data_IF_306456504636
#
_entry.id   IF_306456504636
#
_cell.length_a   1.000
_cell.length_b   1.000
_cell.length_c   1.000
_cell.angle_alpha   90.00
_cell.angle_beta   90.00
_cell.angle_gamma   90.00
#
_symmetry.space_group_name_H-M   'P 1'
#
loop_
_entity.id
_entity.type
_entity.pdbx_description
1 polymer ?
#
# COMPACT_ATOMS: atom_id res chain seq x y z
N UNK A 1 2.71 55.30 -3.84
CA UNK A 1 3.01 54.07 -4.62
C UNK A 1 2.39 53.03 -3.77
N UNK A 2 1.89 52.17 -4.04
CA UNK A 2 1.41 50.51 -3.58
C UNK A 2 2.27 50.49 -2.87
N UNK A 3 2.57 50.13 -1.20
CA UNK A 3 3.64 49.39 -0.59
C UNK A 3 3.28 47.46 -0.80
N UNK A 4 4.28 47.05 -1.58
CA UNK A 4 4.16 45.80 -1.71
C UNK A 4 4.92 44.76 -0.93
N UNK A 5 3.73 43.57 -0.36
CA UNK A 5 4.29 43.22 1.29
C UNK A 5 4.83 41.35 0.75
N UNK A 6 5.96 41.27 1.07
CA UNK A 6 6.21 39.87 0.70
C UNK A 6 6.17 38.83 1.42
N UNK A 7 6.62 37.83 1.64
CA UNK A 7 6.47 36.47 2.64
C UNK A 7 7.40 36.81 3.83
N UNK A 8 8.62 37.25 3.86
CA UNK A 8 9.34 37.84 4.19
C UNK A 8 9.32 38.70 5.55
N UNK A 9 8.34 39.80 4.80
CA UNK A 9 8.08 41.22 5.81
C UNK A 9 6.54 40.51 6.75
N UNK A 10 6.04 39.51 6.35
CA UNK A 10 4.70 38.85 6.82
C UNK A 10 5.54 38.19 8.05
N UNK A 11 6.49 37.35 7.78
CA UNK A 11 7.43 36.13 8.80
C UNK A 11 7.83 37.47 9.99
N UNK A 12 8.30 38.37 9.55
CA UNK A 12 9.13 39.61 10.48
C UNK A 12 8.24 40.19 11.24
N UNK A 13 6.78 39.95 10.67
CA UNK A 13 5.76 41.02 11.47
C UNK A 13 5.22 40.03 12.84
N UNK A 14 4.83 38.98 12.16
CA UNK A 14 4.24 37.92 13.09
C UNK A 14 5.30 37.33 14.03
N UNK A 15 6.77 37.33 13.79
CA UNK A 15 7.40 37.12 14.79
C UNK A 15 7.85 37.97 15.80
N UNK A 16 7.50 39.58 15.41
CA UNK A 16 7.91 40.24 16.40
C UNK A 16 6.95 40.56 16.97
N UNK A 17 5.24 40.72 16.60
CA UNK A 17 4.30 41.38 17.21
C UNK A 17 2.76 40.50 17.82
N UNK A 18 3.08 39.18 17.15
CA UNK A 18 2.22 37.88 17.45
C UNK A 18 0.90 38.18 16.47
N UNK A 19 0.64 39.20 15.75
CA UNK A 19 -0.43 39.82 14.91
C UNK A 19 -0.01 40.69 13.88
N UNK A 20 -1.25 40.58 12.64
CA UNK A 20 -1.15 41.32 11.74
C UNK A 20 -2.17 42.79 11.71
N UNK A 21 -2.21 43.44 12.43
CA UNK A 21 -2.86 43.93 12.73
C UNK A 21 -2.18 45.90 12.15
N UNK A 22 -1.05 45.53 11.94
CA UNK A 22 -0.01 46.91 11.71
C UNK A 22 -0.08 46.22 10.06
N UNK A 23 -0.94 46.04 8.87
CA UNK A 23 -0.66 45.65 7.73
C UNK A 23 -1.27 47.45 7.15
N UNK A 24 -0.63 48.07 6.50
CA UNK A 24 -1.87 48.98 5.78
C UNK A 24 -2.48 48.52 4.66
N UNK A 25 -3.85 49.21 5.10
CA UNK A 25 -4.84 48.58 4.45
C UNK A 25 -5.25 48.38 3.34
N UNK A 26 -4.03 49.44 2.65
CA UNK A 26 -3.65 49.59 0.58
C UNK A 26 -2.63 48.79 0.41
N UNK A 27 -2.26 48.05 1.17
CA UNK A 27 -0.65 47.06 0.52
C UNK A 27 -1.24 46.01 0.01
N UNK A 28 -0.60 45.79 -1.50
CA UNK A 28 -0.46 44.86 -2.36
C UNK A 28 0.06 43.55 -1.69
N UNK A 29 -0.50 42.65 -1.42
CA UNK A 29 -0.07 41.43 -1.08
C UNK A 29 0.59 40.24 -2.34
N UNK A 30 1.98 40.01 -2.18
CA UNK A 30 2.26 38.79 -2.56
C UNK A 30 1.26 37.33 -2.50
N UNK A 31 1.42 36.59 -3.60
CA UNK A 31 1.16 35.41 -3.38
C UNK A 31 1.15 34.49 -2.47
N UNK A 32 2.68 34.43 -1.75
CA UNK A 32 3.31 34.19 -0.97
C UNK A 32 2.87 34.26 0.52
N UNK A 33 2.73 35.79 0.59
CA UNK A 33 2.52 36.75 1.20
C UNK A 33 1.39 35.97 1.85
N UNK A 34 0.55 35.78 1.63
CA UNK A 34 -1.19 35.68 1.54
C UNK A 34 -1.11 34.00 2.17
N UNK A 35 0.17 33.35 1.04
CA UNK A 35 0.06 31.90 1.97
C UNK A 35 0.43 31.87 3.26
N UNK A 36 1.30 33.08 3.89
CA UNK A 36 1.75 32.87 4.69
C UNK A 36 1.04 33.50 5.98
N UNK A 37 0.10 34.50 5.19
CA UNK A 37 -1.27 34.57 6.33
C UNK A 37 -2.02 33.82 6.95
N UNK A 38 -2.56 32.94 5.82
CA UNK A 38 -3.59 32.22 5.95
C UNK A 38 -3.33 31.00 6.59
N UNK A 39 -1.90 30.19 6.66
CA UNK A 39 -1.01 29.41 7.23
C UNK A 39 -0.97 29.68 9.01
N UNK A 40 -0.74 31.32 9.39
CA UNK A 40 -0.80 31.71 10.50
C UNK A 40 -2.27 32.14 10.93
N UNK A 41 -3.31 32.37 10.29
CA UNK A 41 -4.69 31.90 10.56
C UNK A 41 -5.21 30.58 10.99
N UNK A 42 -4.94 29.98 10.11
CA UNK A 42 -5.35 28.34 10.39
C UNK A 42 -4.51 27.73 11.53
N UNK A 43 -3.04 28.30 12.16
CA UNK A 43 -2.23 27.99 13.12
C UNK A 43 -3.36 28.55 14.40
N UNK A 44 -4.05 29.86 14.37
CA UNK A 44 -4.05 30.53 15.35
C UNK A 44 -6.04 29.78 15.59
N UNK A 45 -6.47 29.53 14.38
CA UNK A 45 -7.94 28.71 14.81
C UNK A 45 -7.06 27.04 15.25
N UNK A 46 -6.47 26.86 14.88
CA UNK A 46 -6.01 25.37 15.62
C UNK A 46 -5.06 25.57 16.67
N UNK A 47 -5.47 26.54 17.22
CA UNK A 47 -5.05 27.14 18.95
C UNK A 47 -5.72 26.44 19.60
N UNK A 48 -5.05 25.93 21.03
CA UNK A 48 -5.85 25.66 21.62
C UNK A 48 -7.33 26.33 22.57
N UNK A 49 -8.64 25.89 21.57
CA UNK A 49 -9.68 26.95 22.20
C UNK A 49 -10.77 25.49 22.37
N UNK A 50 -10.99 25.43 22.93
CA UNK A 50 -12.00 24.25 23.85
C UNK A 50 -13.27 24.44 22.90
N UNK A 51 -13.37 23.75 21.89
CA UNK A 51 -14.45 22.64 21.57
C UNK A 51 -14.06 21.59 21.83
N UNK A 52 -15.52 20.67 22.05
CA UNK A 52 -15.37 19.55 22.60
C UNK A 52 -15.02 18.28 21.53
N UNK A 53 -14.01 17.95 21.33
CA UNK A 53 -13.43 16.96 20.96
C UNK A 53 -14.16 15.97 21.52
N UNK A 54 -14.86 15.06 20.73
CA UNK A 54 -15.59 13.70 21.16
C UNK A 54 -14.15 12.92 22.17
N UNK A 55 -14.26 12.71 23.47
CA UNK A 55 -13.48 12.11 24.28
C UNK A 55 -12.45 11.58 23.65
N UNK A 56 -11.25 11.48 23.37
CA UNK A 56 -10.49 10.36 22.98
C UNK A 56 -10.70 10.02 23.94
N UNK A 57 -10.73 8.80 23.78
CA UNK A 57 -11.38 7.28 25.06
C UNK A 57 -10.39 7.15 25.90
N UNK A 58 -10.71 7.79 27.56
CA UNK A 58 -9.70 7.74 28.34
C UNK A 58 -9.28 6.37 28.31
N UNK A 59 -7.82 5.93 27.74
CA UNK A 59 -7.54 4.36 28.11
C UNK A 59 -7.44 4.38 29.42
N UNK A 60 -8.23 2.97 29.35
CA UNK A 60 -8.57 1.86 30.94
C UNK A 60 -7.15 1.93 31.32
N UNK A 61 -7.52 1.93 32.94
CA UNK A 61 -6.58 2.26 33.78
C UNK A 61 -5.42 1.05 34.01
N UNK A 62 -5.96 0.06 32.92
CA UNK A 62 -4.91 -1.06 32.39
C UNK A 62 -5.28 -1.54 30.75
N UNK A 63 -4.45 -1.64 30.12
CA UNK A 63 -4.72 -2.52 29.04
C UNK A 63 -5.57 -3.55 29.15
N UNK A 64 -6.52 -3.72 27.89
CA UNK A 64 -7.26 -4.75 27.77
C UNK A 64 -6.37 -5.85 27.50
N UNK A 65 -6.58 -6.96 28.10
CA UNK A 65 -5.99 -8.30 27.81
C UNK A 65 -6.73 -9.31 27.77
N UNK A 66 -6.42 -10.76 27.24
CA UNK A 66 -6.86 -12.43 26.80
C UNK A 66 -7.52 -12.86 27.99
N UNK A 67 -6.65 -12.06 29.29
CA UNK A 67 -6.72 -12.57 30.50
C UNK A 67 -7.87 -11.51 31.34
N UNK A 68 -8.33 -10.45 30.78
CA UNK A 68 -9.13 -9.53 31.72
C UNK A 68 -10.64 -10.80 31.44
N UNK A 69 -11.53 -9.78 32.72
CA UNK A 69 -12.43 -11.00 32.85
C UNK A 69 -13.60 -10.58 31.72
N UNK A 70 -14.77 -11.92 31.20
CA UNK A 70 -15.27 -11.98 30.40
C UNK A 70 -16.02 -10.21 30.12
N UNK A 71 -16.66 -10.09 31.31
CA UNK A 71 -17.27 -9.06 31.29
C UNK A 71 -17.05 -7.37 30.92
N UNK A 72 -15.50 -8.07 31.28
CA UNK A 72 -14.62 -6.27 31.07
C UNK A 72 -14.57 -6.96 29.27
N UNK A 73 -14.08 -7.52 28.70
CA UNK A 73 -13.97 -7.77 27.43
C UNK A 73 -15.76 -7.69 26.40
N UNK A 74 -16.82 -7.77 27.38
CA UNK A 74 -17.71 -7.78 26.06
C UNK A 74 -18.16 -6.24 26.53
N UNK A 75 -17.69 -5.86 27.45
CA UNK A 75 -17.64 -4.10 28.04
C UNK A 75 -16.80 -3.53 26.89
N UNK A 76 -16.09 -3.55 26.79
CA UNK A 76 -14.99 -2.85 25.85
C UNK A 76 -15.29 -3.51 24.42
N UNK A 77 -16.26 -4.63 24.25
CA UNK A 77 -16.44 -4.61 22.53
C UNK A 77 -17.58 -4.11 22.29
N UNK A 78 -18.47 -3.71 23.36
CA UNK A 78 -19.37 -2.72 23.12
C UNK A 78 -19.52 -1.46 23.27
N UNK A 79 -18.02 -0.63 23.25
CA UNK A 79 -17.99 0.58 23.91
C UNK A 79 -17.87 1.48 23.21
N UNK A 80 -18.01 2.71 22.72
CA UNK A 80 -17.96 3.77 22.01
C UNK A 80 -16.26 3.81 20.92
N UNK A 81 -15.57 3.00 21.68
CA UNK A 81 -14.16 3.33 21.38
C UNK A 81 -13.77 2.16 20.44
N UNK A 82 -14.33 0.84 20.37
CA UNK A 82 -14.36 -0.44 20.05
C UNK A 82 -15.66 -0.25 19.05
N UNK A 83 -16.43 0.41 19.14
CA UNK A 83 -17.61 1.01 18.09
C UNK A 83 -16.90 1.90 16.85
N UNK A 84 -16.48 2.90 17.14
CA UNK A 84 -15.30 3.65 16.00
C UNK A 84 -14.16 2.76 15.22
N UNK A 85 -13.44 1.72 16.06
CA UNK A 85 -12.40 1.05 15.48
C UNK A 85 -13.25 0.42 14.50
N UNK A 86 -14.64 -0.85 14.44
CA UNK A 86 -15.22 -1.25 13.72
C UNK A 86 -15.76 -0.88 12.88
N UNK A 87 -16.47 0.55 13.02
CA UNK A 87 -16.95 1.46 11.79
C UNK A 87 -14.87 1.52 11.12
N UNK A 88 -14.30 1.81 10.93
CA UNK A 88 -13.64 1.88 10.41
C UNK A 88 -12.72 0.33 9.70
N UNK A 89 -12.94 -0.43 10.28
CA UNK A 89 -12.85 -2.09 9.68
C UNK A 89 -13.97 -1.93 8.64
N UNK A 90 -15.13 -1.52 8.56
CA UNK A 90 -16.22 -1.47 7.66
C UNK A 90 -15.97 -0.52 6.77
N UNK A 91 -15.79 0.77 6.61
CA UNK A 91 -14.87 1.22 5.72
C UNK A 91 -13.87 1.45 4.74
N UNK A 92 -12.41 0.75 5.46
CA UNK A 92 -11.83 0.17 4.60
C UNK A 92 -11.99 -1.06 4.23
N UNK A 93 -12.75 -1.81 4.69
CA UNK A 93 -13.82 -2.79 3.73
C UNK A 93 -14.36 -2.81 2.43
N UNK A 94 -15.64 -1.57 2.52
CA UNK A 94 -15.75 -1.03 1.65
C UNK A 94 -14.48 -0.50 0.53
N UNK A 95 -13.78 0.42 0.83
CA UNK A 95 -13.25 1.06 0.18
C UNK A 95 -12.49 -0.11 -0.68
N UNK A 96 -11.78 -1.22 -0.03
CA UNK A 96 -11.24 -2.21 -0.72
C UNK A 96 -12.03 -3.12 -1.93
N UNK A 97 -13.31 -3.45 -1.47
CA UNK A 97 -14.58 -3.53 -2.14
C UNK A 97 -14.67 -3.10 -3.46
N UNK A 98 -14.33 -1.69 -3.40
CA UNK A 98 -15.02 -0.36 -4.98
C UNK A 98 -13.46 -0.63 -5.36
N UNK A 99 -12.92 -0.85 -5.12
CA UNK A 99 -11.42 -1.32 -5.81
C UNK A 99 -10.88 -2.52 -6.49
N UNK A 100 -11.69 -3.40 -6.34
CA UNK A 100 -11.43 -4.76 -6.34
C UNK A 100 -10.58 -5.53 -6.12
N UNK A 101 -10.10 -5.14 -5.09
CA UNK A 101 -8.87 -5.45 -4.35
C UNK A 101 -8.96 -7.03 -3.21
N UNK A 102 -10.76 -7.07 -3.06
CA UNK A 102 -11.33 -8.18 -2.70
C UNK A 102 -12.27 -8.72 -3.40
N UNK A 103 -11.95 -9.95 -3.54
CA UNK A 103 -12.87 -11.15 -4.49
C UNK A 103 -14.11 -12.06 -3.54
N UNK A 104 -15.60 -11.87 -3.65
CA UNK A 104 -16.19 -12.48 -3.16
C UNK A 104 -15.93 -12.28 -1.12
N UNK A 105 -15.31 -13.25 -0.13
CA UNK A 105 -15.35 -12.96 0.72
C UNK A 105 -14.08 -12.91 1.21
N UNK A 106 -12.91 -12.80 0.36
CA UNK A 106 -11.53 -12.74 0.89
C UNK A 106 -11.33 -11.78 1.49
N UNK A 107 -9.80 -11.78 1.51
CA UNK A 107 -9.27 -10.42 2.36
C UNK A 107 -10.06 -10.37 3.79
N UNK A 108 -8.83 -9.81 4.19
CA UNK A 108 -9.00 -9.54 6.17
C UNK A 108 -8.60 -8.63 6.62
N UNK A 109 -8.94 -7.89 7.67
CA UNK A 109 -8.58 -6.74 8.59
C UNK A 109 -8.38 -7.05 10.01
N UNK A 110 -7.03 -6.70 10.49
CA UNK A 110 -7.25 -6.55 12.00
C UNK A 110 -6.33 -5.34 12.87
N UNK A 111 -6.99 -4.93 13.75
CA UNK A 111 -6.63 -4.10 14.78
C UNK A 111 -6.06 -4.44 15.93
N UNK A 112 -5.19 -4.24 16.20
CA UNK A 112 -4.50 -4.44 18.22
C UNK A 112 -5.10 -3.73 19.20
N UNK A 113 -5.94 -4.00 20.12
CA UNK A 113 -6.81 -3.04 20.86
C UNK A 113 -6.44 -3.29 22.41
N UNK A 114 -5.49 -3.93 22.26
CA UNK A 114 -5.02 -4.30 23.69
C UNK A 114 -3.09 -5.38 23.77
N UNK A 115 -3.10 -5.37 25.28
CA UNK A 115 -1.70 -6.43 24.99
C UNK A 115 -1.50 -7.22 24.03
N UNK A 116 -2.95 -8.38 24.04
CA UNK A 116 -2.50 -9.89 23.74
C UNK A 116 -4.16 -9.96 22.59
N UNK A 117 -4.89 -8.61 22.70
CA UNK A 117 -6.14 -8.79 22.09
C UNK A 117 -6.15 -7.93 20.47
N UNK A 118 -7.00 -8.32 19.89
CA UNK A 118 -7.19 -7.60 18.65
C UNK A 118 -8.73 -7.97 17.52
N UNK A 119 -9.17 -6.52 17.28
CA UNK A 119 -10.50 -6.67 16.62
C UNK A 119 -10.16 -6.98 15.10
N UNK A 120 -10.90 -8.12 14.42
CA UNK A 120 -11.25 -8.54 12.98
C UNK A 120 -12.25 -8.39 12.94
N UNK A 121 -11.85 -8.97 11.28
CA UNK A 121 -13.47 -8.92 9.95
C UNK A 121 -13.51 -10.21 10.17
N UNK A 122 -14.96 -10.72 10.29
CA UNK A 122 -15.21 -12.00 10.16
C UNK A 122 -15.29 -13.09 8.75
N UNK A 123 -15.25 -14.40 8.85
CA UNK A 123 -15.10 -14.94 7.69
C UNK A 123 -16.40 -15.01 6.78
N UNK A 124 -16.41 -15.63 5.68
CA UNK A 124 -17.95 -15.66 4.90
C UNK A 124 -18.54 -14.36 4.90
N UNK A 125 -17.94 -13.18 5.28
CA UNK A 125 -18.57 -11.86 4.47
C UNK A 125 -17.66 -11.14 3.34
N UNK A 126 -18.47 -10.68 2.79
CA UNK A 126 -18.15 -9.60 1.97
C UNK A 126 -17.43 -8.84 2.36
N UNK A 127 -15.85 -7.77 2.27
CA UNK A 127 -15.81 -6.66 2.62
C UNK A 127 -16.35 -5.30 2.62
N UNK A 128 -17.24 -5.24 1.08
CA UNK A 128 -18.45 -4.27 1.23
C UNK A 128 -19.24 -4.44 1.49
N UNK A 129 -19.34 -5.52 2.62
CA UNK A 129 -21.20 -5.02 3.23
C UNK A 129 -21.31 -5.67 4.77
N UNK A 130 -19.82 -5.84 5.26
CA UNK A 130 -20.01 -5.84 6.97
C UNK A 130 -20.47 -4.84 7.76
N UNK A 131 -20.90 -4.96 8.34
CA UNK A 131 -21.54 -3.79 9.86
C UNK A 131 -20.81 -4.14 10.87
N UNK A 132 -20.34 -3.35 11.63
CA UNK A 132 -20.15 -3.39 12.91
C UNK A 132 -20.19 -4.45 13.86
N UNK A 133 -21.74 -4.68 13.74
CA UNK A 133 -22.21 -6.45 14.63
C UNK A 133 -21.60 -7.37 14.54
N UNK A 134 -20.77 -7.64 13.18
CA UNK A 134 -20.05 -8.34 12.37
C UNK A 134 -18.79 -8.27 12.80
N UNK A 135 -17.84 -7.87 13.60
CA UNK A 135 -16.53 -7.66 13.99
C UNK A 135 -16.29 -8.78 15.18
N UNK A 136 -15.36 -9.00 15.51
CA UNK A 136 -14.90 -10.18 16.26
C UNK A 136 -13.34 -9.77 17.23
N UNK A 137 -13.73 -10.00 18.31
CA UNK A 137 -12.88 -9.59 19.29
C UNK A 137 -12.03 -11.20 19.21
N UNK A 138 -10.34 -11.29 19.49
CA UNK A 138 -10.17 -12.23 19.51
C UNK A 138 -8.69 -11.56 20.51
N UNK A 139 -7.90 -13.30 20.94
CA UNK A 139 -6.82 -12.87 21.87
C UNK A 139 -5.81 -13.22 20.18
N UNK A 140 -4.49 -13.56 20.70
CA UNK A 140 -3.06 -13.70 20.04
C UNK A 140 -2.94 -15.02 19.95
N UNK A 141 -3.79 -16.14 20.70
CA UNK A 141 -3.67 -17.51 20.18
C UNK A 141 -4.44 -17.85 18.96
N UNK A 142 -5.78 -16.62 18.85
CA UNK A 142 -6.46 -16.89 17.90
C UNK A 142 -7.64 -17.08 18.42
N UNK A 143 -8.41 -17.53 19.81
CA UNK A 143 -9.61 -17.68 20.14
C UNK A 143 -10.43 -16.44 20.11
N UNK A 144 -11.48 -16.80 19.82
CA UNK A 144 -12.85 -15.83 19.86
C UNK A 144 -13.60 -15.25 21.34
N UNK A 145 -13.13 -14.46 21.42
CA UNK A 145 -13.31 -13.69 22.70
C UNK A 145 -14.59 -12.85 22.80
N UNK A 146 -15.09 -12.30 21.49
CA UNK A 146 -16.61 -11.50 21.77
C UNK A 146 -16.74 -11.30 20.23
N UNK A 147 -18.23 -11.13 19.86
CA UNK A 147 -18.75 -11.22 18.40
C UNK A 147 -19.69 -12.59 18.28
N UNK A 148 -20.74 -12.51 17.44
CA UNK A 148 -21.46 -13.47 17.07
C UNK A 148 -21.18 -14.45 15.56
N UNK A 149 -20.27 -13.52 14.94
CA UNK A 149 -20.07 -14.28 13.73
C UNK A 149 -18.68 -15.04 14.09
N UNK A 150 -18.25 -16.08 13.02
CA UNK A 150 -16.78 -16.49 13.51
C UNK A 150 -15.91 -15.46 12.39
N UNK A 151 -14.88 -15.39 13.55
CA UNK A 151 -13.26 -14.17 12.71
C UNK A 151 -13.12 -15.25 11.73
N UNK A 152 -12.56 -14.60 10.95
CA UNK A 152 -11.45 -14.60 9.43
C UNK A 152 -10.73 -16.35 9.59
N UNK A 153 -10.37 -16.89 8.83
CA UNK A 153 -9.48 -18.26 8.76
C UNK A 153 -8.15 -17.83 8.56
N UNK A 154 -7.86 -16.90 8.62
CA UNK A 154 -6.46 -16.43 8.45
C UNK A 154 -6.10 -15.24 9.62
N UNK A 155 -7.08 -15.36 10.62
CA UNK A 155 -6.24 -14.27 11.85
C UNK A 155 -5.31 -14.87 12.40
N UNK A 156 -4.85 -16.38 12.27
CA UNK A 156 -3.58 -16.56 12.82
C UNK A 156 -2.16 -15.42 11.87
N UNK A 157 -2.55 -15.32 11.05
CA UNK A 157 -1.46 -14.12 9.94
C UNK A 157 -1.17 -13.19 10.57
N UNK A 158 -2.55 -12.34 10.80
CA UNK A 158 -2.17 -11.17 11.46
C UNK A 158 -1.85 -11.27 12.82
N UNK A 159 -2.19 -11.94 13.67
CA UNK A 159 -1.49 -12.25 15.03
C UNK A 159 -0.34 -12.55 15.26
N UNK A 160 0.47 -13.17 14.78
CA UNK A 160 1.82 -13.94 14.21
C UNK A 160 2.87 -12.47 13.66
N UNK A 161 2.19 -11.63 13.15
CA UNK A 161 2.58 -10.00 12.16
C UNK A 161 3.03 -9.25 13.57
N UNK A 162 1.99 -9.37 14.55
CA UNK A 162 1.55 -8.44 15.67
C UNK A 162 2.44 -9.06 16.92
N UNK A 163 2.47 -9.87 17.06
CA UNK A 163 3.51 -10.76 17.89
C UNK A 163 4.76 -10.80 17.79
N UNK A 164 5.47 -10.97 16.32
CA UNK A 164 6.83 -10.91 15.89
C UNK A 164 7.54 -9.31 15.69
N UNK A 165 6.48 -8.48 15.62
CA UNK A 165 6.48 -6.87 15.35
C UNK A 165 5.62 -6.25 16.42
N UNK A 166 5.97 -6.22 17.40
CA UNK A 166 5.25 -5.20 18.55
C UNK A 166 4.54 -4.05 18.27
N UNK A 167 5.27 -3.03 17.04
CA UNK A 167 4.96 -1.80 16.71
C UNK A 167 3.54 -1.97 16.22
N UNK A 168 3.10 -3.07 15.48
CA UNK A 168 2.62 -3.68 14.41
C UNK A 168 0.70 -3.57 15.12
N UNK A 169 -0.22 -2.29 14.87
CA UNK A 169 -1.19 -1.66 15.45
C UNK A 169 -2.63 -2.32 14.62
N UNK A 170 -2.05 -2.41 13.49
CA UNK A 170 -3.05 -2.59 12.59
C UNK A 170 -2.51 -3.24 10.81
N UNK A 171 -3.06 -4.39 10.48
CA UNK A 171 -2.89 -5.32 8.89
C UNK A 171 -4.03 -5.28 8.02
N UNK A 172 -3.79 -5.21 7.28
CA UNK A 172 -4.73 -5.39 5.87
C UNK A 172 -4.12 -6.59 4.97
N UNK A 173 -5.27 -7.33 4.50
CA UNK A 173 -4.91 -8.72 3.60
C UNK A 173 -5.88 -8.72 2.60
N UNK A 174 -5.73 -8.70 1.48
CA UNK A 174 -6.44 -8.69 0.62
C UNK A 174 -5.77 -9.07 -0.87
N UNK A 175 -6.49 -9.06 -2.28
CA UNK A 175 -6.08 -9.42 -3.35
C UNK A 175 -5.68 -8.70 -4.16
N UNK A 176 -5.38 -7.29 -4.68
CA UNK A 176 -5.26 -6.45 -5.44
C UNK A 176 -4.42 -7.25 -7.22
N UNK A 177 -5.09 -7.24 -7.83
CA UNK A 177 -4.77 -7.47 -8.96
C UNK A 177 -3.54 -7.92 -9.79
N UNK A 178 -2.85 -6.72 -9.84
CA UNK A 178 -1.26 -6.62 -10.47
C UNK A 178 -0.57 -6.77 -9.53
N UNK A 179 -0.12 -6.67 -8.20
CA UNK A 179 0.34 -7.30 -6.78
C UNK A 179 0.52 -8.61 -6.56
N UNK A 180 -0.87 -8.83 -6.58
CA UNK A 180 -1.26 -10.17 -6.82
C UNK A 180 -0.38 -11.06 -7.92
N UNK A 181 -0.08 -10.75 -8.74
CA UNK A 181 -0.33 -10.89 -10.25
C UNK A 181 1.75 -11.05 -10.00
N UNK A 182 2.46 -10.05 -9.18
CA UNK A 182 3.64 -10.31 -9.05
C UNK A 182 3.85 -11.42 -7.84
N UNK A 183 3.09 -11.59 -7.08
CA UNK A 183 3.10 -12.46 -5.81
C UNK A 183 2.72 -14.29 -6.71
N UNK A 184 1.94 -14.26 -7.97
CA UNK A 184 1.64 -15.36 -8.38
C UNK A 184 3.35 -15.74 -9.27
N UNK A 185 3.47 -14.56 -9.77
CA UNK A 185 5.12 -14.96 -10.73
C UNK A 185 6.44 -15.29 -10.01
N UNK A 186 5.96 -15.30 -8.72
CA UNK A 186 7.23 -15.40 -7.49
C UNK A 186 8.15 -13.72 -7.82
N UNK A 187 7.86 -12.79 -8.13
CA UNK A 187 9.08 -11.79 -8.58
C UNK A 187 8.59 -11.06 -7.45
N UNK A 188 9.81 -10.60 -6.54
CA UNK A 188 9.11 -8.70 -5.69
C UNK A 188 9.26 -7.57 -7.33
N UNK A 189 8.68 -6.90 -6.78
CA UNK A 189 8.26 -5.81 -7.80
C UNK A 189 9.72 -4.79 -7.61
N UNK A 190 10.51 -4.21 -8.99
CA UNK A 190 11.68 -3.54 -8.77
C UNK A 190 11.64 -2.24 -7.36
N UNK A 191 12.78 -1.99 -7.81
CA UNK A 191 12.47 -0.82 -6.78
C UNK A 191 13.25 0.02 -7.50
N UNK A 192 13.44 1.71 -7.31
CA UNK A 192 14.46 2.97 -7.79
C UNK A 192 13.43 3.58 -8.71
N UNK A 193 12.03 3.98 -9.17
CA UNK A 193 11.49 3.82 -10.28
C UNK A 193 10.66 4.92 -9.81
N UNK A 194 9.35 4.66 -8.23
CA UNK A 194 8.71 5.83 -7.70
C UNK A 194 8.29 5.91 -6.65
N UNK A 195 8.80 7.70 -6.30
CA UNK A 195 8.99 8.46 -4.68
C UNK A 195 8.40 7.44 -3.82
N UNK A 196 7.18 7.30 -3.80
CA UNK A 196 5.83 7.01 -3.34
C UNK A 196 5.68 5.09 -2.59
N UNK A 197 6.37 4.30 -3.45
CA UNK A 197 6.71 3.32 -3.53
C UNK A 197 7.70 3.21 -1.89
N UNK A 198 9.38 3.96 -2.55
CA UNK A 198 10.04 3.70 -1.85
C UNK A 198 10.10 4.37 -0.34
N UNK A 199 9.41 5.33 -0.43
CA UNK A 199 9.25 6.18 0.92
C UNK A 199 8.23 5.25 1.87
N UNK A 200 7.33 4.86 1.03
CA UNK A 200 5.99 3.90 2.03
C UNK A 200 6.04 2.49 2.40
N UNK A 201 6.08 1.99 1.48
CA UNK A 201 6.49 0.61 1.07
C UNK A 201 7.61 -0.04 1.04
N UNK A 202 8.25 -1.56 2.24
CA UNK A 202 9.11 -2.31 1.68
C UNK A 202 8.69 -3.82 1.60
N UNK A 203 8.82 -4.09 0.51
CA UNK A 203 8.76 -5.39 0.41
C UNK A 203 8.82 -6.41 -0.01
N UNK A 204 8.41 -7.79 0.89
CA UNK A 204 9.06 -8.88 -0.03
C UNK A 204 8.20 -10.17 0.29
N UNK A 205 8.58 -11.06 -0.67
CA UNK A 205 7.79 -12.18 -0.55
C UNK A 205 8.34 -13.71 -0.40
N UNK A 206 6.81 -14.09 0.37
CA UNK A 206 6.68 -14.93 1.28
C UNK A 206 6.47 -16.14 0.49
N UNK A 207 7.22 -17.18 1.02
CA UNK A 207 6.71 -18.68 0.08
C UNK A 207 5.35 -19.23 0.38
N UNK A 208 4.34 -20.00 -0.69
CA UNK A 208 3.92 -20.34 -0.65
C UNK A 208 3.56 -21.62 0.25
N UNK A 209 2.22 -21.13 1.37
CA UNK A 209 1.81 -22.12 2.59
C UNK A 209 0.14 -21.90 1.92
N UNK A 210 -0.41 -23.10 2.98
CA UNK A 210 -1.82 -23.04 2.37
C UNK A 210 -2.50 -22.01 3.34
N UNK A 211 -3.78 -21.24 2.85
CA UNK A 211 -4.06 -20.16 4.20
C UNK A 211 -4.77 -20.68 4.93
N UNK A 212 -4.64 -19.96 6.22
CA UNK A 212 -4.96 -20.43 7.40
C UNK A 212 -4.27 -21.07 8.30
N UNK A 213 -3.03 -21.47 7.70
CA UNK A 213 -2.29 -22.61 8.22
C UNK A 213 -1.36 -21.45 9.28
N UNK A 214 -0.83 -22.20 10.58
CA UNK A 214 0.20 -21.89 11.32
C UNK A 214 1.16 -21.55 10.51
N UNK A 215 2.09 -21.95 9.75
CA UNK A 215 3.10 -22.22 8.95
C UNK A 215 2.96 -20.74 8.04
N UNK A 216 1.73 -20.52 7.36
CA UNK A 216 1.93 -19.50 6.62
C UNK A 216 2.19 -18.25 7.44
N UNK A 217 1.61 -18.11 8.79
CA UNK A 217 1.78 -17.09 9.55
C UNK A 217 2.88 -16.91 10.47
N UNK A 218 3.48 -17.96 10.33
CA UNK A 218 5.03 -17.73 10.84
C UNK A 218 6.11 -17.29 9.36
N UNK A 219 6.07 -17.74 8.30
CA UNK A 219 6.54 -17.07 7.03
C UNK A 219 6.78 -15.86 6.81
N UNK A 220 5.37 -15.19 6.89
CA UNK A 220 4.96 -13.71 6.82
C UNK A 220 5.28 -13.14 7.75
N UNK A 221 5.34 -13.59 9.34
CA UNK A 221 5.81 -12.84 10.25
C UNK A 221 7.42 -12.82 10.17
N UNK A 222 8.06 -13.95 9.80
CA UNK A 222 9.76 -13.68 9.80
C UNK A 222 10.22 -12.43 8.73
N UNK A 223 9.94 -12.05 8.19
CA UNK A 223 9.70 -10.90 6.99
C UNK A 223 9.44 -9.20 7.78
N UNK A 224 8.92 -9.29 8.60
CA UNK A 224 7.73 -8.07 8.95
C UNK A 224 8.80 -7.12 10.00
N UNK A 225 10.12 -7.75 10.48
CA UNK A 225 10.95 -6.65 11.51
C UNK A 225 11.84 -5.84 10.05
N UNK A 226 11.78 -6.12 8.66
CA UNK A 226 12.39 -5.45 7.26
C UNK A 226 11.42 -4.99 6.51
N UNK A 227 10.23 -5.54 6.72
CA UNK A 227 9.05 -5.19 5.45
C UNK A 227 8.07 -5.24 5.99
N UNK A 228 7.32 -4.00 5.19
CA UNK A 228 5.75 -3.56 6.00
C UNK A 228 4.75 -4.01 5.09
N UNK A 229 5.05 -4.43 3.75
CA UNK A 229 3.86 -5.19 3.16
C UNK A 229 4.61 -6.39 2.36
N UNK A 230 4.06 -7.65 2.42
CA UNK A 230 4.20 -8.73 1.87
C UNK A 230 3.35 -9.57 1.26
N UNK A 231 4.18 -9.76 -0.13
CA UNK A 231 3.58 -10.77 -1.51
C UNK A 231 3.31 -12.18 -0.71
N UNK A 232 2.43 -12.85 -0.65
CA UNK A 232 2.36 -14.57 -0.09
C UNK A 232 2.08 -14.86 -1.43
N UNK A 233 2.82 -16.01 -1.86
CA UNK A 233 2.93 -16.21 -3.12
C UNK A 233 1.65 -17.35 -3.90
N UNK A 234 1.58 -17.38 -4.64
CA UNK A 234 0.03 -17.70 -5.20
C UNK A 234 -1.34 -17.36 -4.23
N UNK A 235 -1.34 -16.06 -3.72
CA UNK A 235 -2.40 -15.78 -2.75
C UNK A 235 -2.97 -14.58 -3.02
N UNK A 236 -2.06 -13.50 -2.58
CA UNK A 236 -2.38 -12.14 -2.03
C UNK A 236 -1.12 -11.13 -1.23
N UNK A 237 -1.77 -10.21 -0.68
CA UNK A 237 -0.65 -8.83 -0.43
C UNK A 237 -1.41 -9.07 1.04
N UNK A 238 0.04 -8.88 2.09
CA UNK A 238 -0.35 -8.47 3.38
C UNK A 238 0.46 -7.17 3.96
N UNK A 239 -0.48 -6.15 4.34
CA UNK A 239 0.48 -4.97 4.74
C UNK A 239 -0.09 -4.65 6.21
N UNK A 240 0.68 -4.40 6.73
CA UNK A 240 0.73 -3.75 8.33
C UNK A 240 1.13 -2.09 8.43
N UNK A 241 0.80 -1.47 9.84
CA UNK A 241 1.02 -0.44 9.83
C UNK A 241 1.44 -0.25 11.74
N UNK A 242 2.32 0.69 12.16
CA UNK A 242 2.28 0.87 13.48
C UNK A 242 1.58 2.70 13.26
N UNK A 243 1.25 2.81 12.72
CA UNK A 243 0.36 4.17 12.95
C UNK A 243 -1.21 3.79 13.28
N UNK A 244 -1.70 3.29 11.97
CA UNK A 244 -3.56 3.03 11.81
C UNK A 244 -3.74 2.47 10.82
N UNK A 245 -5.16 2.00 10.72
CA UNK A 245 -5.80 0.64 9.84
C UNK A 245 -5.37 1.98 8.17
N UNK A 246 -5.69 3.11 8.80
CA UNK A 246 -5.82 3.76 7.29
C UNK A 246 -4.21 3.66 6.42
N UNK A 247 -3.24 3.73 7.53
CA UNK A 247 -1.86 3.66 6.48
C UNK A 247 -1.63 2.08 6.57
N UNK A 248 -1.95 1.07 6.68
CA UNK A 248 -1.58 0.09 6.45
C UNK A 248 -2.46 -0.28 4.86
N UNK A 249 -3.65 0.36 4.68
CA UNK A 249 -4.27 0.20 3.66
C UNK A 249 -3.67 1.35 2.93
N UNK A 250 -3.32 2.03 3.10
CA UNK A 250 -2.53 3.16 1.90
C UNK A 250 -1.97 2.12 1.47
N UNK A 251 -0.26 1.31 2.25
CA UNK A 251 0.51 0.62 1.78
C UNK A 251 -0.53 -0.07 0.46
N UNK A 252 -1.37 -0.93 0.46
CA UNK A 252 -2.15 -1.67 -0.35
C UNK A 252 -2.11 -0.99 -1.58
N UNK A 253 -3.20 0.06 -1.25
CA UNK A 253 -2.81 1.42 -2.95
C UNK A 253 -1.52 1.76 -3.29
N UNK A 254 -0.29 1.84 -2.54
CA UNK A 254 0.57 2.16 -2.89
C UNK A 254 1.44 1.12 -3.69
N UNK A 255 1.31 -0.08 -3.19
CA UNK A 255 1.77 -1.46 -3.98
C UNK A 255 1.01 -1.65 -5.57
N UNK A 256 0.11 -1.78 -5.31
CA UNK A 256 -1.23 -2.29 -6.47
C UNK A 256 -0.54 -1.00 -7.74
N UNK A 257 -0.86 0.27 -7.13
CA UNK A 257 -0.42 1.22 -8.27
C UNK A 257 0.90 1.65 -8.98
N UNK A 258 2.01 0.85 -7.84
CA UNK A 258 3.20 0.67 -8.42
C UNK A 258 3.24 -0.80 -9.00
N UNK A 259 2.53 -1.83 -8.79
CA UNK A 259 2.81 -2.82 -10.11
C UNK A 259 1.81 -2.72 -10.92
N UNK A 260 1.05 -2.48 -10.81
CA UNK A 260 0.69 -1.67 -12.47
C UNK A 260 1.19 -0.72 -12.93
N UNK A 261 1.75 0.62 -12.28
CA UNK A 261 3.28 1.20 -13.04
C UNK A 261 4.07 0.31 -13.42
N UNK A 262 4.58 -0.23 -12.97
CA UNK A 262 5.99 -1.08 -13.64
C UNK A 262 5.34 -2.26 -14.81
N UNK A 263 4.21 -2.41 -14.68
CA UNK A 263 3.55 -3.16 -15.70
C UNK A 263 3.61 -2.67 -16.93
N UNK A 264 2.58 -1.92 -17.14
CA UNK A 264 2.54 -0.78 -17.97
C UNK A 264 4.05 -0.44 -18.50
N UNK A 265 5.11 -0.10 -17.89
CA UNK A 265 6.05 0.48 -17.94
C UNK A 265 6.95 -0.65 -18.67
N UNK A 266 6.92 -1.96 -18.21
CA UNK A 266 7.10 -2.77 -18.75
C UNK A 266 6.95 -3.47 -20.64
N UNK A 267 5.51 -2.86 -20.03
CA UNK A 267 4.57 -3.20 -22.10
C UNK A 267 5.30 -2.12 -23.00
N UNK A 268 5.57 -0.86 -22.17
CA UNK A 268 6.26 0.03 -23.60
C UNK A 268 7.51 -0.63 -23.91
N UNK A 269 8.12 -1.42 -24.13
CA UNK A 269 9.01 -1.61 -24.83
C UNK A 269 10.75 -1.25 -24.64
N UNK A 270 10.74 -0.40 -23.82
CA UNK A 270 12.17 0.52 -23.58
C UNK A 270 12.03 0.21 -22.00
N UNK A 271 14.13 0.26 -21.56
CA UNK A 271 14.37 0.16 -20.43
C UNK A 271 13.81 0.84 -19.30
N UNK A 272 13.29 0.77 -18.42
CA UNK A 272 12.86 1.75 -17.17
C UNK A 272 13.85 2.70 -17.13
N UNK A 273 13.33 3.91 -16.76
CA UNK A 273 14.76 5.15 -15.92
C UNK A 273 14.08 4.89 -14.59
N UNK A 274 15.55 4.81 -13.89
CA UNK A 274 15.58 5.12 -12.18
C UNK A 274 15.85 5.85 -11.51
N UNK A 275 15.68 5.96 -10.48
CA UNK A 275 16.36 7.16 -9.63
C UNK A 275 17.86 6.62 -9.44
N UNK A 276 18.79 7.86 -9.40
CA UNK A 276 20.19 7.64 -8.38
C UNK A 276 20.27 6.79 -7.47
N UNK A 277 21.13 5.64 -7.08
CA UNK A 277 21.51 6.02 -5.51
C UNK A 277 21.23 7.40 -4.42
N UNK A 278 21.89 8.17 -4.63
CA UNK A 278 21.84 9.53 -3.66
C UNK A 278 20.26 9.74 -4.06
N UNK A 279 19.79 9.93 -4.85
CA UNK A 279 18.51 10.27 -4.76
C UNK A 279 17.24 9.14 -3.92
N UNK A 280 17.86 7.85 -4.18
CA UNK A 280 16.74 6.73 -2.99
C UNK A 280 17.27 7.08 -1.98
N UNK A 281 19.32 7.42 -1.42
CA UNK A 281 19.15 7.95 -0.25
C UNK A 281 18.29 8.78 0.63
N UNK A 282 18.04 9.90 -0.40
CA UNK A 282 17.64 11.05 0.24
C UNK A 282 15.84 10.24 0.37
N UNK A 283 15.00 9.52 -0.05
CA UNK A 283 13.75 8.70 -0.06
C UNK A 283 14.04 8.08 1.24
N UNK A 284 15.17 6.61 1.40
CA UNK A 284 15.23 6.44 2.71
C UNK A 284 15.52 6.83 4.10
N UNK A 285 16.11 7.96 3.99
CA UNK A 285 16.38 8.86 4.96
C UNK A 285 14.39 9.45 5.20
N UNK A 286 14.15 9.77 4.48
CA UNK A 286 12.21 9.97 4.96
C UNK A 286 11.44 9.04 5.20
N UNK A 287 11.59 7.77 4.31
CA UNK A 287 11.11 6.18 5.03
C UNK A 287 11.37 6.24 6.64
N UNK A 288 13.08 6.06 7.01
CA UNK A 288 13.64 5.64 8.18
C UNK A 288 12.88 7.36 9.22
N UNK A 289 12.79 8.07 8.55
CA UNK A 289 11.90 9.31 9.82
C UNK A 289 10.43 8.79 10.37
N UNK A 290 9.94 8.25 8.64
CA UNK A 290 8.44 7.93 9.10
C UNK A 290 8.42 6.56 9.93
N UNK A 291 9.59 6.11 10.48
CA UNK A 291 9.49 4.83 11.45
C UNK A 291 9.00 3.57 10.51
N UNK A 292 9.08 3.44 9.16
CA UNK A 292 8.77 2.33 8.87
C UNK A 292 10.10 1.28 8.39
N UNK A 293 9.97 -0.20 8.76
CA UNK A 293 11.19 -1.20 8.45
C UNK A 293 11.46 -0.91 6.80
N UNK A 294 12.98 -1.21 6.60
CA UNK A 294 13.43 -1.40 5.50
C UNK A 294 15.07 -2.26 5.44
N UNK A 295 15.36 -3.02 4.61
CA UNK A 295 16.67 -3.87 5.00
C UNK A 295 18.02 -3.16 4.45
N UNK A 296 17.58 -1.89 3.36
CA UNK A 296 18.34 -1.04 2.73
C UNK A 296 18.55 -0.09 3.95
N UNK A 297 18.34 0.26 5.21
CA UNK A 297 18.66 1.41 5.97
C UNK A 297 20.17 0.94 5.82
N UNK A 298 21.19 1.86 5.76
CA UNK A 298 22.51 1.91 6.34
C UNK A 298 23.17 0.77 5.39
N UNK A 299 22.71 0.33 3.97
CA UNK A 299 23.47 0.05 2.61
C UNK A 299 24.35 1.48 2.16
N UNK A 300 25.49 1.11 1.58
CA UNK A 300 25.77 1.89 0.56
C UNK A 300 24.87 2.21 -0.31
N UNK A 301 25.52 3.57 -1.15
CA UNK A 301 24.84 3.79 -2.81
C UNK A 301 24.53 2.81 -3.56
N UNK A 302 25.89 2.10 -4.32
CA UNK A 302 25.71 1.33 -5.06
C UNK A 302 25.33 0.37 -5.05
N UNK A 303 24.68 -0.36 -3.32
CA UNK A 303 23.70 -1.71 -3.32
C UNK A 303 22.06 -1.13 -3.38
N UNK A 304 21.74 0.12 -3.32
CA UNK A 304 20.43 0.50 -3.45
C UNK A 304 19.43 -0.03 -4.30
N UNK A 305 19.90 0.11 -5.69
CA UNK A 305 19.53 0.02 -6.87
C UNK A 305 19.28 -1.00 -7.71
N UNK A 306 19.48 -2.14 -6.94
CA UNK A 306 19.48 -3.68 -7.50
C UNK A 306 18.29 -4.30 -8.45
N UNK A 307 18.40 -3.93 -9.25
CA UNK A 307 17.12 -4.44 -10.47
C UNK A 307 17.65 -5.94 -11.39
N UNK A 308 18.44 -6.88 -11.28
CA UNK A 308 19.18 -7.49 -12.20
C UNK A 308 18.29 -8.67 -12.55
N UNK A 309 17.78 -9.33 -11.47
CA UNK A 309 16.53 -10.19 -11.29
C UNK A 309 15.01 -9.93 -12.35
N UNK A 310 14.82 -8.86 -12.36
CA UNK A 310 13.38 -8.42 -12.61
C UNK A 310 13.92 -7.89 -14.31
N UNK A 311 13.40 -8.94 -15.09
CA UNK A 311 13.70 -8.96 -16.86
C UNK A 311 12.12 -8.82 -17.23
N UNK A 312 11.66 -7.88 -17.56
CA UNK A 312 10.51 -7.47 -18.13
C UNK A 312 10.40 -8.13 -19.73
N UNK A 313 8.91 -9.06 -19.69
CA UNK A 313 8.74 -10.13 -20.43
C UNK A 313 9.01 -9.66 -21.86
N UNK A 314 9.88 -10.15 -22.20
CA UNK A 314 10.49 -9.98 -24.19
C UNK A 314 9.25 -10.03 -24.71
N UNK A 315 8.47 -9.21 -25.09
CA UNK A 315 7.68 -9.44 -26.70
C UNK A 315 8.89 -9.53 -27.28
N UNK A 316 9.13 -10.56 -28.53
CA UNK A 316 10.19 -11.48 -29.33
C UNK A 316 10.06 -10.10 -30.05
N UNK A 317 10.57 -9.06 -30.53
CA UNK A 317 10.74 -8.06 -31.16
C UNK A 317 11.67 -9.37 -32.46
N UNK A 318 10.28 -9.59 -33.18
CA UNK A 318 11.24 -10.32 -34.70
C UNK A 318 12.04 -8.89 -34.95
N UNK A 319 13.28 -9.86 -35.28
CA UNK A 319 13.99 -8.72 -35.84
C UNK A 319 13.90 -8.33 -37.44
N UNK A 320 13.80 -7.12 -37.94
CA UNK A 320 13.85 -6.99 -38.66
C UNK A 320 13.86 -7.73 -39.90
N UNK A 321 13.39 -8.21 -40.80
CA UNK A 321 13.78 -9.33 -41.45
C UNK A 321 14.78 -8.60 -42.20
N UNK A 322 15.82 -9.35 -43.00
CA UNK A 322 16.91 -8.71 -43.63
C UNK A 322 15.66 -8.29 -44.71
N UNK A 323 15.66 -7.59 -45.92
CA UNK A 323 15.14 -7.50 -47.03
C UNK A 323 15.79 -7.93 -47.92
N UNK A 324 15.93 -9.21 -47.79
CA UNK A 324 15.77 -10.45 -48.94
C UNK A 324 15.25 -9.46 -49.97
N UNK A 325 16.39 -9.57 -50.84
CA UNK A 325 15.93 -9.18 -52.47
C UNK A 325 15.98 -10.71 -53.02
N UNK A 326 15.73 -11.40 -52.68
CA UNK A 326 15.36 -12.78 -53.01
C UNK A 326 14.76 -12.11 -54.10
N UNK A 327 15.17 -12.45 -55.31
CA UNK A 327 14.60 -11.93 -56.84
C UNK A 327 14.42 -13.44 -56.73
N UNK A 328 12.56 -13.58 -57.30
CA UNK A 328 12.43 -14.43 -57.40
C UNK A 328 13.15 -15.59 -58.75
N UNK A 329 13.42 -16.50 -58.11
CA UNK A 329 14.12 -17.56 -58.94
C UNK A 329 13.29 -17.56 -60.17
N UNK A 330 14.15 -16.98 -61.20
CA UNK A 330 13.55 -17.12 -62.95
C UNK A 330 13.23 -18.62 -63.60
N UNK A 331 13.95 -19.13 -63.20
CA UNK A 331 13.58 -21.12 -63.51
C UNK A 331 12.68 -21.51 -63.15
N UNK A 332 12.44 -21.28 -61.18
CA UNK A 332 11.18 -21.65 -60.82
C UNK A 332 9.98 -20.95 -61.55
N UNK A 333 9.78 -19.97 -61.30
CA UNK A 333 8.46 -19.26 -62.08
C UNK A 333 8.51 -19.60 -63.14
N UNK A 334 9.54 -19.80 -64.37
CA UNK A 334 9.36 -20.51 -65.67
C UNK A 334 8.27 -21.86 -65.68
N UNK A 335 9.15 -22.38 -64.57
CA UNK A 335 8.57 -24.20 -64.58
C UNK A 335 6.99 -23.74 -63.72
N UNK A 336 6.91 -22.91 -63.11
CA UNK A 336 5.54 -22.97 -62.25
C UNK A 336 4.62 -22.79 -63.48
N UNK A 337 4.87 -21.58 -64.25
CA UNK A 337 4.20 -21.03 -65.44
C UNK A 337 4.35 -22.49 -66.54
N UNK A 338 4.98 -22.79 -66.91
CA UNK A 338 4.78 -24.30 -67.69
C UNK A 338 4.31 -25.41 -66.81
N UNK A 339 4.02 -25.53 -65.88
CA UNK A 339 3.42 -26.70 -65.76
C UNK A 339 1.86 -26.10 -65.36
N UNK A 340 1.78 -24.85 -65.12
CA UNK A 340 0.72 -24.02 -64.84
C UNK A 340 -0.38 -24.18 -66.56
N UNK A 341 0.04 -23.82 -67.49
CA UNK A 341 -0.09 -23.93 -68.56
C UNK A 341 -0.59 -25.26 -69.25
N UNK A 342 0.12 -26.22 -68.93
CA UNK A 342 -0.02 -27.51 -69.10
C UNK A 342 -1.36 -27.96 -68.76
N UNK A 343 -1.56 -27.94 -67.13
CA UNK A 343 -2.67 -28.41 -66.44
C UNK A 343 -3.93 -27.67 -67.26
N UNK A 344 -3.95 -26.20 -67.53
CA UNK A 344 -4.99 -25.36 -67.77
C UNK A 344 -5.36 -26.23 -69.66
N UNK A 345 -4.50 -26.45 -70.09
CA UNK A 345 -4.75 -27.39 -71.57
C UNK A 345 -5.12 -28.40 -71.40
N UNK A 346 -4.85 -28.83 -70.29
CA UNK A 346 -5.78 -30.38 -69.95
C UNK A 346 -7.30 -30.33 -69.55
N UNK A 347 -7.85 -29.13 -69.18
CA UNK A 347 -9.20 -29.18 -68.54
C UNK A 347 -9.63 -28.24 -69.54
N UNK A 348 -9.24 -28.83 -70.85
CA UNK A 348 -10.16 -27.76 -72.26
C UNK A 348 -10.61 -29.12 -72.45
#
# INVERSE_FOLDING_TARGET
MSHVITAKEVEQLLAKDGDLKHLPADALLTPSARDAIREFENARRNGPSGGAASPAPTAPAKPLSSQSPRSELEAYFRSPEAGALQEQLCDIGRRLWGRAYVDGNGGNLAIRVGEDVALCTPTLVSKGFMKPADMCLVDFEGNQLCGEKRRTSEILMHLQIMKRQPRAVATVHCHPPYSTGFAVAGIEPPTCMIPEYEVFSSVAIAPYRTPGTPEMGKLVADLVDKHNTILMANHGVVSWSHNSLEDAYFKMEILEAYCRTVLVTAQLGVPAKTMTPGQLQDLLRIKQSLGIPDPRHGLKECELCDNAEWRPGVTCAIPPKPESAAAFDSEAEAAVKAITDQILSNMK
#
